data_IF_281138517431
#
_entry.id   IF_281138517431
#
_cell.length_a   1.000
_cell.length_b   1.000
_cell.length_c   1.000
_cell.angle_alpha   90.00
_cell.angle_beta   90.00
_cell.angle_gamma   90.00
#
_symmetry.space_group_name_H-M   'P 1'
#
loop_
_entity.id
_entity.type
_entity.pdbx_description
1 polymer ?
#
# COMPACT_ATOMS: atom_id res chain seq x y z
N UNK A 1 2.27 0.33 6.41
CA UNK A 1 3.35 0.98 7.75
C UNK A 1 3.57 0.19 8.34
N UNK A 2 2.70 -0.55 9.06
CA UNK A 2 3.79 -2.01 9.98
C UNK A 2 5.16 -2.66 9.49
N UNK A 3 5.21 -3.31 8.38
CA UNK A 3 6.45 -3.65 7.86
C UNK A 3 7.57 -2.57 7.85
N UNK A 4 7.62 -0.60 7.46
CA UNK A 4 8.17 0.04 7.59
C UNK A 4 8.60 0.40 9.37
N UNK A 5 7.64 -0.16 10.18
CA UNK A 5 7.90 0.23 11.53
C UNK A 5 8.76 -0.61 12.14
N UNK A 6 8.08 -2.36 11.06
CA UNK A 6 9.72 -3.23 11.65
C UNK A 6 10.99 -2.79 11.30
N UNK A 7 11.17 -2.21 9.94
CA UNK A 7 12.27 -1.94 9.96
C UNK A 7 12.97 -0.96 10.25
N UNK A 8 12.61 -0.08 10.75
CA UNK A 8 13.12 1.18 11.42
C UNK A 8 12.67 2.19 10.76
N UNK A 9 11.95 2.55 10.23
CA UNK A 9 10.95 3.71 9.20
C UNK A 9 10.14 4.01 9.83
N UNK A 10 10.07 5.47 9.70
CA UNK A 10 8.51 6.25 10.24
C UNK A 10 7.20 5.68 9.50
N UNK A 11 6.17 5.34 10.36
CA UNK A 11 4.96 4.83 10.32
C UNK A 11 3.86 5.76 9.98
N UNK A 12 4.15 7.05 10.91
CA UNK A 12 3.66 8.51 10.50
C UNK A 12 3.65 8.65 9.09
N UNK A 13 5.04 8.93 8.74
CA UNK A 13 5.51 9.69 7.24
C UNK A 13 4.60 8.73 6.33
N UNK A 14 4.91 7.18 6.31
CA UNK A 14 4.19 6.28 5.45
C UNK A 14 3.18 6.45 5.61
N UNK A 15 2.32 6.27 6.42
CA UNK A 15 0.75 6.37 6.67
C UNK A 15 0.15 7.60 5.92
N UNK A 16 0.83 8.85 6.52
CA UNK A 16 0.51 10.15 5.74
C UNK A 16 0.63 10.26 3.83
N UNK A 17 2.11 9.35 3.43
CA UNK A 17 2.14 9.44 1.99
C UNK A 17 1.15 8.24 1.34
N UNK A 18 0.79 7.73 1.96
CA UNK A 18 -0.25 6.11 2.13
C UNK A 18 -1.49 6.92 1.59
N UNK A 19 -2.12 7.75 2.48
CA UNK A 19 -3.36 8.77 2.46
C UNK A 19 -2.99 9.87 1.10
N UNK A 20 -2.14 10.50 1.06
CA UNK A 20 -2.25 11.39 -0.19
C UNK A 20 -2.05 10.73 -1.30
N UNK A 21 -0.67 9.25 -1.65
CA UNK A 21 -1.03 8.25 -2.61
C UNK A 21 -2.46 8.14 -3.02
N UNK A 22 -3.76 7.69 -2.21
CA UNK A 22 -4.65 7.05 -2.58
C UNK A 22 -5.47 7.95 -2.56
N UNK A 23 -5.34 9.00 -2.35
CA UNK A 23 -6.11 10.41 -2.92
C UNK A 23 -6.06 10.73 -4.26
N UNK A 24 -4.66 10.92 -4.70
CA UNK A 24 -3.87 11.08 -5.81
C UNK A 24 -4.52 10.06 -6.99
N UNK A 25 -4.78 8.62 -6.32
CA UNK A 25 -4.76 8.11 -7.30
C UNK A 25 -6.04 7.81 -7.93
N UNK A 26 -7.41 8.60 -6.27
CA UNK A 26 -8.57 8.57 -7.03
C UNK A 26 -9.16 9.62 -7.83
N UNK A 27 -8.19 10.25 -8.54
CA UNK A 27 -8.18 11.80 -8.64
C UNK A 27 -7.36 11.32 -10.26
N UNK A 28 -6.39 10.78 -10.44
CA UNK A 28 -5.35 10.55 -11.54
C UNK A 28 -6.12 9.09 -12.54
N UNK A 29 -6.02 8.37 -11.65
CA UNK A 29 -6.66 6.80 -12.56
C UNK A 29 -8.28 7.26 -12.98
N UNK A 30 -8.96 7.39 -12.91
CA UNK A 30 -10.61 8.29 -13.39
C UNK A 30 -10.08 9.46 -14.93
N UNK A 31 -8.79 10.04 -14.73
CA UNK A 31 -8.57 10.83 -15.73
C UNK A 31 -7.66 10.06 -17.05
N UNK A 32 -6.94 8.79 -16.29
CA UNK A 32 -5.69 8.42 -17.05
C UNK A 32 -6.64 7.96 -17.65
N UNK A 33 -7.33 6.79 -17.46
CA UNK A 33 -7.91 5.41 -17.49
C UNK A 33 -8.66 5.51 -19.04
N UNK A 34 -9.77 6.48 -19.43
CA UNK A 34 -10.35 6.88 -20.50
C UNK A 34 -9.39 7.12 -21.77
N UNK A 35 -7.76 7.74 -21.62
CA UNK A 35 -6.84 8.13 -22.60
C UNK A 35 -6.33 6.37 -22.69
N UNK A 36 -5.95 5.88 -21.80
CA UNK A 36 -5.18 4.30 -21.84
C UNK A 36 -5.98 3.56 -22.54
N UNK A 37 -7.37 3.42 -22.70
CA UNK A 37 -8.71 2.43 -22.87
C UNK A 37 -9.40 3.24 -23.72
N UNK A 38 -9.86 3.97 -24.37
CA UNK A 38 -10.92 4.56 -24.98
C UNK A 38 -11.91 3.67 -25.68
N UNK A 39 -12.95 3.89 -24.94
CA UNK A 39 -13.99 3.27 -25.15
C UNK A 39 -15.09 3.97 -26.17
N UNK A 40 -15.44 2.92 -27.59
CA UNK A 40 -15.45 3.71 -28.88
C UNK A 40 -16.87 4.75 -29.28
N UNK A 41 -17.96 3.89 -27.72
CA UNK A 41 -18.85 4.76 -27.42
C UNK A 41 -19.48 5.53 -26.33
N UNK A 42 -18.60 5.53 -25.46
CA UNK A 42 -18.52 6.75 -23.79
C UNK A 42 -17.23 7.93 -24.43
N UNK A 43 -18.14 9.53 -24.14
CA UNK A 43 -17.31 10.65 -24.34
C UNK A 43 -16.32 10.00 -23.12
N UNK A 44 -14.82 11.21 -23.15
CA UNK A 44 -14.27 11.25 -21.97
C UNK A 44 -14.35 11.28 -20.77
N UNK A 45 -15.83 12.09 -20.45
CA UNK A 45 -16.11 12.86 -19.41
C UNK A 45 -16.78 11.88 -18.87
N UNK A 46 -17.93 11.29 -19.19
CA UNK A 46 -19.00 10.55 -18.64
C UNK A 46 -17.99 8.84 -18.04
N UNK A 47 -16.72 8.65 -18.94
CA UNK A 47 -15.98 7.60 -18.74
C UNK A 47 -15.43 7.89 -17.35
N UNK A 48 -14.56 9.01 -16.84
CA UNK A 48 -13.60 9.27 -15.87
C UNK A 48 -14.47 9.68 -15.17
N UNK A 49 -16.26 10.30 -14.84
CA UNK A 49 -17.15 10.46 -13.82
C UNK A 49 -17.71 9.25 -13.38
N UNK A 50 -17.88 8.04 -14.68
CA UNK A 50 -17.64 6.77 -13.77
C UNK A 50 -16.87 6.08 -13.08
N UNK A 51 -15.55 6.26 -13.41
CA UNK A 51 -14.90 5.14 -12.67
C UNK A 51 -14.57 6.49 -11.49
N UNK A 52 -14.62 7.95 -11.32
CA UNK A 52 -14.37 8.57 -10.01
C UNK A 52 -15.48 8.13 -9.50
N UNK A 53 -16.58 7.90 -9.65
CA UNK A 53 -17.43 7.61 -8.52
C UNK A 53 -17.32 6.19 -8.10
N UNK A 54 -17.10 5.43 -8.62
CA UNK A 54 -16.64 4.10 -8.15
C UNK A 54 -15.67 3.67 -7.32
N UNK A 55 -14.35 4.38 -7.61
CA UNK A 55 -12.98 4.24 -7.11
C UNK A 55 -12.82 5.16 -6.16
N UNK A 56 -13.27 6.16 -5.64
CA UNK A 56 -13.04 7.00 -4.87
C UNK A 56 -13.21 6.72 -3.75
N UNK A 57 -15.41 5.80 -3.84
CA UNK A 57 -16.13 5.14 -2.05
C UNK A 57 -14.78 4.35 -1.38
N UNK A 58 -14.52 3.66 -2.74
CA UNK A 58 -13.78 2.29 -2.15
C UNK A 58 -11.80 2.75 -1.91
N UNK A 59 -11.35 4.19 -1.78
CA UNK A 59 -10.36 5.23 -1.65
C UNK A 59 -10.24 5.49 -0.43
N UNK A 60 -11.14 6.26 -0.89
CA UNK A 60 -11.52 7.56 1.21
C UNK A 60 -12.40 6.96 1.94
N UNK A 61 -13.29 6.46 1.75
CA UNK A 61 -14.08 5.70 2.60
C UNK A 61 -13.70 5.22 3.81
N UNK A 62 -12.87 4.45 3.68
CA UNK A 62 -11.93 3.74 5.18
C UNK A 62 -11.22 4.79 5.72
N UNK A 63 -11.04 5.82 5.31
CA UNK A 63 -10.44 6.93 5.91
C UNK A 63 -10.80 7.63 6.72
N UNK A 64 -12.55 7.87 6.16
CA UNK A 64 -13.32 8.85 6.82
C UNK A 64 -14.18 8.54 7.25
N UNK A 65 -15.03 6.78 7.67
CA UNK A 65 -14.96 6.02 8.32
C UNK A 65 -13.84 5.78 9.72
N UNK A 66 -12.32 5.79 9.66
CA UNK A 66 -12.01 5.71 10.56
C UNK A 66 -12.17 7.06 10.95
N UNK A 67 -11.91 8.36 10.65
CA UNK A 67 -12.02 9.38 11.02
C UNK A 67 -13.60 9.94 11.97
N UNK A 68 -14.15 9.51 11.43
CA UNK A 68 -15.79 9.68 11.65
C UNK A 68 -15.89 8.92 13.35
N UNK A 69 -15.37 7.86 13.73
CA UNK A 69 -15.24 6.66 14.49
C UNK A 69 -14.04 7.51 15.67
N UNK A 70 -13.14 7.70 15.17
CA UNK A 70 -12.17 8.89 15.69
C UNK A 70 -12.61 9.59 16.66
N UNK A 71 -13.54 10.59 15.76
CA UNK A 71 -14.08 11.61 16.39
C UNK A 71 -15.25 11.19 17.63
N UNK A 72 -16.02 10.18 16.97
CA UNK A 72 -17.16 10.03 18.08
C UNK A 72 -16.10 9.37 19.28
N UNK A 73 -15.43 8.68 19.36
CA UNK A 73 -14.48 7.84 20.33
C UNK A 73 -14.09 9.13 21.41
N UNK A 74 -13.68 10.06 20.81
CA UNK A 74 -12.67 11.03 21.63
C UNK A 74 -13.75 11.97 21.98
N UNK A 75 -15.00 12.16 21.68
CA UNK A 75 -16.20 12.89 22.20
C UNK A 75 -16.81 12.07 23.29
N UNK A 76 -16.55 10.77 23.03
CA UNK A 76 -17.26 10.12 23.87
C UNK A 76 -16.21 9.73 25.32
N UNK A 77 -15.23 9.73 25.33
CA UNK A 77 -14.00 9.54 26.54
C UNK A 77 -13.81 11.12 26.98
N UNK A 78 -13.72 11.93 26.48
CA UNK A 78 -13.94 13.96 27.05
C UNK A 78 -14.83 13.44 27.49
N UNK A 79 -16.13 13.37 27.26
CA UNK A 79 -17.30 13.89 28.00
C UNK A 79 -17.11 12.86 29.50
N UNK A 80 -16.84 11.86 29.82
CA UNK A 80 -16.38 11.23 31.12
C UNK A 80 -15.12 10.94 31.08
N UNK A 81 -14.42 12.74 31.30
CA UNK A 81 -13.00 12.70 32.09
C UNK A 81 -11.97 11.72 31.89
N UNK A 82 -11.86 10.79 30.77
CA UNK A 82 -10.71 9.85 30.77
C UNK A 82 -9.97 10.71 29.47
N UNK A 83 -8.46 10.88 30.04
CA UNK A 83 -7.89 11.74 28.91
C UNK A 83 -6.71 10.69 28.35
N UNK A 84 -7.26 9.32 28.13
CA UNK A 84 -7.01 8.34 27.30
C UNK A 84 -7.44 8.31 25.67
N UNK A 85 -6.20 8.20 25.02
CA UNK A 85 -6.74 8.43 23.39
C UNK A 85 -7.48 6.50 23.47
N UNK A 86 -8.50 6.46 22.63
CA UNK A 86 -8.44 5.29 22.44
C UNK A 86 -7.57 4.20 21.53
N UNK A 87 -7.17 2.95 21.98
CA UNK A 87 -6.14 2.39 21.61
C UNK A 87 -6.61 1.20 21.29
N UNK A 88 -6.52 0.74 19.70
CA UNK A 88 -7.14 -0.55 19.88
C UNK A 88 -6.21 -1.45 20.50
N UNK A 89 -5.84 -2.45 21.21
CA UNK A 89 -5.48 -3.23 22.04
C UNK A 89 -5.79 -4.92 21.83
N UNK A 90 -4.61 -5.69 21.97
CA UNK A 90 -4.93 -6.99 21.53
C UNK A 90 -5.13 -7.32 20.41
N UNK A 91 -6.30 -8.58 19.99
CA UNK A 91 -6.68 -8.99 18.53
C UNK A 91 -7.12 -7.89 17.95
N UNK A 92 -7.74 -6.50 18.28
CA UNK A 92 -7.99 -5.79 17.37
C UNK A 92 -7.14 -5.26 16.76
N UNK A 93 -6.18 -4.88 17.52
CA UNK A 93 -4.82 -3.86 17.05
C UNK A 93 -4.01 -5.29 15.88
N UNK A 94 -4.30 -6.36 15.92
CA UNK A 94 -3.61 -7.02 14.81
C UNK A 94 -4.80 -7.45 13.62
N UNK A 95 -5.98 -7.23 14.16
CA UNK A 95 -6.97 -7.68 12.80
C UNK A 95 -6.92 -7.18 11.55
N UNK A 96 -6.22 -5.54 10.97
CA UNK A 96 -6.08 -5.25 9.71
C UNK A 96 -5.38 -6.60 9.10
N UNK A 97 -4.32 -7.11 9.78
CA UNK A 97 -3.29 -7.77 9.78
C UNK A 97 -3.68 -9.12 9.18
N UNK A 98 -4.41 -9.74 10.18
CA UNK A 98 -5.11 -10.95 9.74
C UNK A 98 -6.62 -10.37 8.75
N UNK A 99 -7.04 -9.98 8.70
CA UNK A 99 -7.79 -9.33 7.35
C UNK A 99 -7.00 -9.35 5.94
N UNK A 100 -5.46 -8.71 6.03
CA UNK A 100 -5.11 -8.84 4.86
C UNK A 100 -4.38 -9.69 4.38
N UNK A 101 -3.97 -10.85 4.96
CA UNK A 101 -3.73 -12.27 5.05
C UNK A 101 -4.70 -12.63 4.15
N UNK A 102 -6.50 -12.78 4.29
CA UNK A 102 -7.21 -13.32 4.06
C UNK A 102 -7.49 -12.53 2.28
N UNK A 103 -7.30 -11.73 2.19
CA UNK A 103 -6.93 -10.82 1.14
C UNK A 103 -6.45 -11.20 0.16
N UNK A 104 -5.37 -11.37 0.87
CA UNK A 104 -4.18 -12.18 -0.57
C UNK A 104 -4.72 -13.17 -0.60
N UNK A 105 -4.73 -14.49 0.11
CA UNK A 105 -5.41 -15.56 0.08
C UNK A 105 -6.71 -15.89 -1.30
N UNK A 106 -7.46 -14.75 -0.67
CA UNK A 106 -8.43 -14.78 -2.23
C UNK A 106 -8.14 -14.07 -3.14
N UNK A 107 -6.96 -13.15 -3.74
CA UNK A 107 -6.81 -12.59 -4.28
C UNK A 107 -5.56 -13.35 -5.46
N UNK A 108 -5.53 -13.97 -4.69
CA UNK A 108 -4.57 -15.18 -5.72
C UNK A 108 -5.09 -16.68 -5.50
N UNK A 109 -6.07 -17.21 -4.95
CA UNK A 109 -7.01 -18.03 -5.44
C UNK A 109 -7.47 -17.54 -7.19
N UNK A 110 -8.46 -16.52 -7.12
CA UNK A 110 -8.81 -15.41 -8.56
C UNK A 110 -7.80 -15.63 -9.42
N UNK A 111 -6.78 -14.97 -8.99
CA UNK A 111 -5.49 -15.19 -9.97
C UNK A 111 -5.35 -16.72 -10.57
N UNK A 112 -4.95 -17.20 -9.75
CA UNK A 112 -5.08 -19.03 -9.92
C UNK A 112 -6.06 -19.10 -11.05
N UNK A 113 -7.22 -19.09 -10.87
CA UNK A 113 -8.35 -19.38 -11.55
C UNK A 113 -8.61 -18.78 -12.80
N UNK A 114 -7.81 -17.56 -12.76
CA UNK A 114 -7.99 -16.75 -14.13
C UNK A 114 -6.62 -17.17 -14.90
N UNK A 115 -5.41 -17.67 -14.92
CA UNK A 115 -4.66 -18.47 -15.42
C UNK A 115 -5.12 -20.15 -15.51
N UNK A 116 -5.44 -20.62 -15.01
CA UNK A 116 -5.85 -22.12 -15.44
C UNK A 116 -7.00 -22.06 -16.26
N UNK A 117 -8.20 -21.42 -16.35
CA UNK A 117 -9.25 -21.15 -17.13
C UNK A 117 -9.14 -20.56 -18.47
N UNK A 118 -7.65 -19.60 -18.97
CA UNK A 118 -7.84 -19.54 -19.88
C UNK A 118 -6.84 -18.86 -20.66
N UNK A 119 -6.62 -19.84 -21.64
CA UNK A 119 -5.19 -20.43 -22.70
C UNK A 119 -4.55 -18.91 -22.85
N UNK A 120 -3.44 -18.27 -22.04
CA UNK A 120 -3.07 -17.58 -22.45
C UNK A 120 -1.25 -18.14 -22.65
N UNK A 121 -0.53 -17.69 -23.53
CA UNK A 121 0.87 -18.13 -23.58
C UNK A 121 1.60 -18.15 -22.71
N UNK A 122 2.24 -18.85 -22.49
CA UNK A 122 3.10 -18.95 -21.17
C UNK A 122 4.06 -17.78 -21.35
N UNK A 123 4.92 -17.82 -22.49
CA UNK A 123 5.74 -16.22 -22.62
C UNK A 123 5.36 -15.37 -22.51
N UNK A 124 3.92 -15.08 -22.73
CA UNK A 124 3.39 -13.88 -21.72
C UNK A 124 3.42 -13.53 -20.54
N UNK A 125 3.11 -14.80 -20.15
CA UNK A 125 2.92 -14.89 -18.09
C UNK A 125 4.42 -14.55 -17.92
N UNK A 126 5.61 -15.26 -18.49
CA UNK A 126 6.48 -15.45 -17.79
C UNK A 126 7.04 -13.49 -18.16
N UNK A 127 6.76 -12.97 -19.26
CA UNK A 127 7.24 -11.15 -19.07
C UNK A 127 6.64 -10.35 -18.26
N UNK A 128 5.24 -10.84 -18.01
CA UNK A 128 4.71 -9.64 -16.72
C UNK A 128 5.35 -10.56 -15.82
N UNK A 129 5.05 -11.18 -15.20
CA UNK A 129 6.09 -11.62 -13.93
C UNK A 129 7.14 -11.18 -13.52
N UNK A 130 8.23 -11.41 -14.84
CA UNK A 130 9.48 -10.52 -14.89
C UNK A 130 9.41 -9.05 -14.89
N UNK A 131 8.83 -8.53 -15.55
CA UNK A 131 8.75 -7.25 -15.66
C UNK A 131 8.25 -6.98 -14.49
N UNK A 132 7.26 -6.93 -13.52
CA UNK A 132 6.60 -7.03 -12.01
C UNK A 132 7.75 -7.16 -11.49
N UNK A 133 8.57 -7.82 -11.68
CA UNK A 133 9.57 -8.38 -10.43
C UNK A 133 10.81 -6.84 -10.82
N UNK A 134 11.14 -6.35 -12.42
CA UNK A 134 12.16 -5.75 -12.07
C UNK A 134 11.29 -3.82 -12.14
N UNK A 135 9.96 -3.75 -12.07
CA UNK A 135 9.47 -2.82 -11.19
C UNK A 135 9.60 -3.01 -9.93
N UNK A 136 9.16 -3.58 -9.51
CA UNK A 136 9.43 -3.52 -8.05
C UNK A 136 11.05 -3.54 -7.50
N UNK A 137 11.74 -3.95 -8.06
CA UNK A 137 13.04 -3.57 -7.26
C UNK A 137 13.62 -2.14 -7.56
N UNK A 138 13.19 -1.52 -8.89
CA UNK A 138 12.85 -0.53 -9.06
C UNK A 138 12.27 0.58 -8.47
N UNK A 139 11.55 0.27 -8.15
CA UNK A 139 10.76 0.95 -6.99
C UNK A 139 11.20 1.21 -6.09
N UNK A 140 11.17 0.23 -5.17
CA UNK A 140 11.89 0.04 -3.76
C UNK A 140 13.67 0.67 -4.05
N UNK A 141 14.57 0.66 -5.04
CA UNK A 141 15.34 1.36 -4.84
C UNK A 141 15.51 2.32 -5.55
N UNK A 142 14.64 3.33 -6.15
CA UNK A 142 14.66 4.45 -6.47
C UNK A 142 13.45 4.94 -4.91
N UNK A 143 13.18 4.43 -4.53
CA UNK A 143 12.71 5.10 -3.53
C UNK A 143 13.88 5.38 -2.09
N UNK A 144 14.85 4.14 -1.88
CA UNK A 144 15.57 4.74 -1.22
C UNK A 144 16.80 5.39 -1.17
N UNK A 145 16.90 5.34 -2.75
CA UNK A 145 18.16 6.59 -3.38
C UNK A 145 17.41 8.20 -3.04
N UNK A 146 15.71 8.14 -2.99
CA UNK A 146 15.46 9.48 -2.63
C UNK A 146 15.42 10.01 -1.83
N UNK A 147 15.18 8.61 -0.89
CA UNK A 147 15.34 8.81 0.57
C UNK A 147 16.73 9.27 1.42
N UNK A 148 17.64 8.60 0.69
CA UNK A 148 18.78 9.33 0.63
C UNK A 148 19.25 10.27 0.44
N UNK A 149 18.90 11.27 -0.86
CA UNK A 149 19.22 12.39 -1.23
C UNK A 149 18.34 13.34 -0.36
N UNK A 150 17.08 13.52 -0.26
CA UNK A 150 16.20 14.08 0.57
C UNK A 150 15.52 13.52 1.45
N UNK A 151 16.44 13.09 2.77
CA UNK A 151 16.13 12.90 4.24
C UNK A 151 15.10 13.56 4.78
N UNK A 152 13.89 13.35 5.06
CA UNK A 152 12.81 14.43 5.96
C UNK A 152 13.41 15.45 7.24
N UNK A 153 13.31 16.23 7.12
CA UNK A 153 13.63 17.22 8.12
C UNK A 153 12.87 16.66 9.48
N UNK A 154 14.08 16.10 10.46
CA UNK A 154 12.93 15.80 11.60
C UNK A 154 12.12 16.32 12.16
N UNK A 155 11.34 15.90 12.77
CA UNK A 155 10.25 16.38 13.88
C UNK A 155 10.38 15.32 14.88
N UNK A 156 11.76 15.27 15.75
CA UNK A 156 11.49 14.31 16.55
C UNK A 156 11.33 13.02 16.44
N UNK A 157 11.75 12.25 17.39
CA UNK A 157 11.27 10.78 17.59
C UNK A 157 10.21 10.04 17.82
N UNK A 158 9.29 9.93 16.87
CA UNK A 158 8.19 9.06 16.98
C UNK A 158 7.86 8.11 18.25
N UNK A 159 7.03 8.42 18.91
CA UNK A 159 7.00 7.04 20.15
C UNK A 159 6.16 6.04 19.52
N UNK A 160 5.59 6.42 18.35
CA UNK A 160 5.22 4.74 17.97
C UNK A 160 6.19 4.23 17.39
N UNK A 161 6.90 4.95 16.29
CA UNK A 161 8.22 3.94 16.01
C UNK A 161 8.92 3.18 17.06
N UNK A 162 9.05 3.86 18.22
CA UNK A 162 10.14 3.41 19.29
C UNK A 162 9.06 2.11 19.87
N UNK A 163 7.93 2.30 20.31
CA UNK A 163 7.37 1.19 20.27
C UNK A 163 7.13 -0.31 19.48
N UNK A 164 7.19 -0.15 18.13
CA UNK A 164 7.58 -0.58 17.69
C UNK A 164 8.87 -1.55 17.09
N UNK A 165 9.98 -0.71 17.12
CA UNK A 165 11.21 -1.82 17.04
C UNK A 165 12.02 -0.43 17.60
N UNK A 166 12.40 -0.53 19.00
CA UNK A 166 13.45 0.26 19.86
C UNK A 166 14.76 0.69 19.36
N UNK A 167 15.59 -0.59 18.68
CA UNK A 167 16.41 -0.13 17.89
C UNK A 167 16.36 1.29 16.90
N UNK A 168 15.46 1.53 16.77
CA UNK A 168 15.08 2.82 15.44
C UNK A 168 15.51 3.87 16.69
N UNK A 169 15.13 3.74 17.58
CA UNK A 169 15.83 5.42 18.09
C UNK A 169 17.14 5.46 18.08
N UNK A 170 18.14 4.57 17.79
CA UNK A 170 19.49 5.00 17.41
C UNK A 170 19.72 5.09 15.84
N UNK A 171 18.38 5.08 14.44
CA UNK A 171 18.89 5.64 13.56
C UNK A 171 19.06 6.65 13.30
N UNK A 172 20.18 7.26 12.41
CA UNK A 172 20.45 8.28 11.61
C UNK A 172 18.66 8.56 11.16
N UNK A 173 18.72 9.84 11.01
CA UNK A 173 17.45 10.46 10.02
C UNK A 173 17.30 9.71 8.85
N UNK A 174 18.70 9.75 7.96
CA UNK A 174 18.82 9.26 6.38
C UNK A 174 18.45 8.36 6.60
N UNK A 175 18.90 7.08 7.73
CA UNK A 175 18.66 5.89 7.57
C UNK A 175 16.97 5.61 7.38
N UNK A 176 16.20 6.11 8.73
CA UNK A 176 14.79 6.15 8.65
C UNK A 176 14.06 6.92 7.28
N UNK A 177 14.74 7.89 6.66
CA UNK A 177 14.14 8.94 5.35
C UNK A 177 14.20 7.35 4.60
N UNK A 178 15.34 6.85 4.33
CA UNK A 178 15.70 6.02 3.21
C UNK A 178 14.92 4.49 3.09
N UNK A 179 14.63 4.03 4.31
CA UNK A 179 13.62 2.75 4.95
C UNK A 179 11.88 3.32 4.40
N UNK A 180 11.95 4.38 5.40
CA UNK A 180 10.51 5.23 4.90
C UNK A 180 10.37 5.42 3.00
N UNK A 181 10.88 5.93 3.11
CA UNK A 181 10.82 6.51 1.14
C UNK A 181 11.05 5.16 0.22
N UNK A 182 11.68 3.66 0.56
CA UNK A 182 11.84 2.83 0.09
C UNK A 182 10.49 1.87 0.26
N UNK A 183 10.41 2.06 1.31
CA UNK A 183 8.56 1.46 1.34
C UNK A 183 7.37 1.90 0.64
N UNK A 184 7.54 3.29 0.19
CA UNK A 184 6.53 4.30 0.27
C UNK A 184 6.12 4.06 -1.32
N UNK A 185 7.73 3.93 -1.61
CA UNK A 185 7.57 3.26 -3.52
C UNK A 185 7.36 2.07 -3.76
N UNK A 186 8.17 1.11 -3.10
CA UNK A 186 7.75 0.01 -3.07
C UNK A 186 6.32 -0.44 -3.10
N UNK A 187 6.03 0.04 -1.91
CA UNK A 187 4.76 -0.98 -1.67
C UNK A 187 3.38 0.03 -2.52
N UNK A 188 2.64 -1.08 -3.17
CA UNK A 188 1.62 0.05 -3.55
C UNK A 188 0.15 -1.23 -3.61
N UNK A 189 -1.14 -0.21 -4.02
CA UNK A 189 -2.28 -0.28 -3.83
C UNK A 189 -2.27 -1.93 -4.36
N UNK A 190 -1.86 -2.69 -5.16
CA UNK A 190 -1.75 -3.63 -5.82
C UNK A 190 -3.24 -4.16 -5.85
N UNK A 191 -3.92 -4.78 -5.04
CA UNK A 191 -5.46 -5.33 -4.70
C UNK A 191 -6.44 -4.31 -5.46
N UNK A 192 -6.00 -2.43 -5.34
CA UNK A 192 -6.61 -1.74 -6.57
C UNK A 192 -6.22 -1.84 -7.94
N UNK A 193 -5.15 -2.17 -8.23
CA UNK A 193 -4.72 -2.63 -9.52
C UNK A 193 -5.21 -3.54 -10.10
N UNK A 194 -5.21 -4.76 -9.64
CA UNK A 194 -5.75 -6.02 -9.94
C UNK A 194 -7.64 -6.10 -10.29
N UNK A 195 -7.98 -5.06 -9.12
CA UNK A 195 -9.72 -4.88 -8.93
C UNK A 195 -9.64 -3.59 -10.40
N UNK A 196 -9.15 -2.83 -11.11
CA UNK A 196 -9.27 -1.99 -11.54
C UNK A 196 -9.11 -2.62 -13.29
N UNK A 197 -7.73 -3.13 -12.97
CA UNK A 197 -7.63 -4.28 -14.72
C UNK A 197 -8.57 -5.09 -14.62
N UNK A 198 -8.99 -5.64 -13.94
CA UNK A 198 -10.22 -6.66 -14.50
C UNK A 198 -11.46 -5.89 -14.14
N UNK A 199 -11.79 -4.97 -13.63
CA UNK A 199 -12.45 -4.23 -14.14
C UNK A 199 -12.98 -3.36 -15.67
N UNK A 200 -11.43 -2.52 -15.85
CA UNK A 200 -11.72 -1.80 -17.19
C UNK A 200 -10.43 -2.10 -18.12
N UNK A 201 -9.65 -2.99 -18.05
CA UNK A 201 -8.85 -3.39 -19.09
C UNK A 201 -9.07 -4.92 -19.41
N UNK A 202 -8.61 -5.62 -19.19
CA UNK A 202 -8.44 -7.85 -19.53
C UNK A 202 -8.33 -8.13 -17.92
N UNK A 203 -8.66 -9.93 -18.02
CA UNK A 203 -7.73 -10.31 -17.17
C UNK A 203 -6.21 -10.74 -16.97
N UNK A 204 -6.07 -10.81 -18.08
CA UNK A 204 -4.73 -10.77 -18.64
C UNK A 204 -3.74 -9.43 -18.04
N UNK A 205 -4.17 -8.36 -17.89
CA UNK A 205 -4.31 -7.18 -17.19
C UNK A 205 -3.37 -7.22 -15.72
N UNK A 206 -4.41 -7.86 -15.11
CA UNK A 206 -4.57 -8.25 -13.79
C UNK A 206 -3.07 -9.14 -13.30
N UNK A 207 -2.51 -9.92 -14.16
CA UNK A 207 -1.35 -10.36 -13.70
C UNK A 207 -0.15 -9.58 -13.26
N UNK A 208 -0.02 -8.47 -14.11
CA UNK A 208 0.73 -7.43 -13.69
C UNK A 208 1.10 -6.88 -11.97
N UNK A 209 0.10 -6.52 -11.56
CA UNK A 209 -0.34 -6.04 -9.91
C UNK A 209 -0.55 -7.27 -9.42
N UNK A 210 -0.80 -8.59 -9.92
CA UNK A 210 -0.51 -9.93 -9.04
C UNK A 210 0.70 -10.43 -8.30
N UNK A 211 1.75 -10.30 -9.74
CA UNK A 211 2.87 -10.83 -9.58
C UNK A 211 3.87 -9.67 -8.76
N UNK A 212 3.46 -8.40 -8.97
CA UNK A 212 3.91 -7.41 -8.16
C UNK A 212 3.98 -7.55 -6.67
N UNK A 213 2.47 -7.92 -6.33
CA UNK A 213 2.36 -8.48 -4.93
C UNK A 213 3.41 -9.52 -4.29
N UNK A 214 3.34 -10.73 -5.19
CA UNK A 214 4.38 -11.84 -4.47
C UNK A 214 5.64 -11.47 -4.92
N UNK A 215 6.64 -10.14 -5.56
CA UNK A 215 7.78 -9.94 -5.14
C UNK A 215 8.07 -8.91 -3.92
N UNK A 216 7.18 -8.03 -4.12
CA UNK A 216 6.77 -7.46 -2.95
C UNK A 216 6.94 -7.70 -2.05
N UNK A 217 6.22 -8.64 -1.37
CA UNK A 217 6.13 -9.56 -0.16
C UNK A 217 7.35 -10.11 0.45
N UNK A 218 8.00 -10.89 -0.84
CA UNK A 218 9.26 -11.24 -0.79
C UNK A 218 10.31 -10.78 -0.70
N UNK A 219 10.21 -9.66 -1.03
CA UNK A 219 11.49 -8.72 -1.07
C UNK A 219 11.01 -7.93 0.38
N UNK A 220 9.98 -7.54 1.16
CA UNK A 220 9.87 -7.53 2.77
C UNK A 220 9.84 -8.65 3.06
N UNK A 221 10.02 -9.91 3.41
CA UNK A 221 10.55 -10.57 3.79
C UNK A 221 12.00 -10.95 3.91
N UNK A 222 12.69 -10.91 3.21
CA UNK A 222 14.09 -10.75 2.99
C UNK A 222 14.61 -9.39 3.74
N UNK A 223 13.88 -8.35 3.59
CA UNK A 223 14.38 -7.21 4.32
C UNK A 223 14.14 -7.37 5.82
N UNK A 224 12.77 -8.03 6.14
CA UNK A 224 12.98 -7.96 7.80
C UNK A 224 14.01 -9.22 8.27
N UNK A 225 14.05 -10.35 7.34
CA UNK A 225 15.15 -11.47 8.14
C UNK A 225 16.44 -11.11 8.28
N UNK A 226 17.01 -10.19 7.42
CA UNK A 226 18.02 -9.29 7.27
C UNK A 226 18.43 -8.19 8.68
N UNK A 227 17.18 -7.60 8.51
CA UNK A 227 17.42 -6.68 9.49
C UNK A 227 16.92 -7.29 11.07
N UNK A 228 16.46 -8.22 11.22
CA UNK A 228 16.54 -9.45 12.49
C UNK A 228 17.88 -10.20 12.69
N UNK A 229 18.92 -10.45 11.27
CA UNK A 229 20.13 -11.13 11.89
C UNK A 229 21.06 -10.19 12.13
N UNK A 230 20.89 -8.66 12.09
CA UNK A 230 21.79 -7.61 12.29
C UNK A 230 21.16 -7.39 13.92
N UNK A 231 20.38 -8.01 14.45
CA UNK A 231 19.83 -7.53 16.13
C UNK A 231 20.83 -8.50 17.06
N UNK A 232 21.01 -9.43 16.22
CA UNK A 232 21.95 -11.07 17.08
C UNK A 232 23.20 -10.77 16.74
#
# INVERSE_FOLDING_TARGET
PIIAGKLGGSIQNLTTFSLLSNFATAIIVPALFPIINPSADIAFLPAMWQILYRVTPLLLGPFIAAWILRLSFDTYYRGRGMSQRFQLKGIWASMPFYLWIVLLIVLMARITHTLVSQEYAWITIVILCVGALVACLLQFALGRWIGYYFPAKSHGVDYQDILINPAAANYSIEQKSRITAGQAFGQKNTALGIWLAQMYLNPLAAIGPAAYILWQNLLNSFQLWHAGKAKN
#
